data_IF_322308025501
#
_entry.id   IF_322308025501
#
_cell.length_a   1.000
_cell.length_b   1.000
_cell.length_c   1.000
_cell.angle_alpha   90.00
_cell.angle_beta   90.00
_cell.angle_gamma   90.00
#
_symmetry.space_group_name_H-M   'P 1'
#
loop_
_entity.id
_entity.type
_entity.pdbx_description
1 polymer ?
#
# COMPACT_ATOMS: atom_id res chain seq x y z
N UNK A 1 -13.31 7.08 3.58
CA UNK A 1 -13.12 5.39 3.79
C UNK A 1 -13.37 4.48 4.59
N UNK A 2 -13.84 3.77 4.16
CA UNK A 2 -14.36 2.60 5.54
C UNK A 2 -12.74 2.39 6.82
N UNK A 3 -12.85 1.80 7.77
CA UNK A 3 -12.00 1.88 8.07
C UNK A 3 -11.53 0.14 7.65
N UNK A 4 -10.13 0.15 7.52
CA UNK A 4 -9.74 -1.57 6.82
C UNK A 4 -9.86 -2.61 8.52
N UNK A 5 -10.25 -3.96 8.11
CA UNK A 5 -10.80 -4.99 9.20
C UNK A 5 -9.14 -5.53 8.93
N UNK A 6 -8.89 -5.85 10.28
CA UNK A 6 -7.75 -6.86 10.51
C UNK A 6 -6.63 -6.22 9.93
N UNK A 7 -6.19 -5.36 9.69
CA UNK A 7 -4.88 -4.42 9.23
C UNK A 7 -4.01 -3.67 10.30
N UNK A 8 -3.15 -3.93 10.29
CA UNK A 8 -2.02 -3.05 11.03
C UNK A 8 -1.75 -1.94 10.31
N UNK A 9 -1.72 -0.57 10.28
CA UNK A 9 -1.19 0.79 9.83
C UNK A 9 -0.98 1.33 10.48
N UNK A 10 0.16 1.13 10.48
CA UNK A 10 1.25 2.21 11.50
C UNK A 10 2.43 3.44 10.78
N UNK A 11 2.37 4.71 10.82
CA UNK A 11 2.78 5.88 10.58
C UNK A 11 2.77 5.80 8.95
N UNK A 12 1.80 4.83 8.47
CA UNK A 12 1.80 4.92 6.87
C UNK A 12 0.64 6.29 5.93
N UNK A 13 0.91 6.65 5.16
CA UNK A 13 0.29 8.08 4.31
C UNK A 13 -0.50 6.96 2.93
N UNK A 14 -1.56 7.77 3.05
CA UNK A 14 -2.51 6.87 1.89
C UNK A 14 -2.53 8.35 1.27
N UNK A 15 -2.22 8.29 -0.14
CA UNK A 15 -3.11 9.46 -0.80
C UNK A 15 -4.64 9.17 -0.97
N UNK A 16 -5.33 10.73 -1.81
CA UNK A 16 -6.61 10.68 -1.79
C UNK A 16 -6.86 9.66 -3.16
N UNK A 17 -8.01 9.00 -3.28
CA UNK A 17 -8.97 8.31 -3.36
C UNK A 17 -8.18 6.97 -3.61
N UNK A 18 -6.89 6.95 -2.87
CA UNK A 18 -6.57 5.19 -2.79
C UNK A 18 -7.44 4.51 -1.97
N UNK A 19 -6.85 2.87 -2.05
CA UNK A 19 -7.92 2.12 -1.28
C UNK A 19 -7.28 1.08 -0.99
N UNK A 20 -7.18 1.13 0.26
CA UNK A 20 -6.58 -0.42 1.15
C UNK A 20 -8.02 -1.02 1.82
N UNK A 21 -7.53 -2.23 1.18
CA UNK A 21 -8.51 -3.42 1.66
C UNK A 21 -8.06 -4.09 2.75
N UNK A 22 -9.12 -5.17 3.26
CA UNK A 22 -8.94 -5.57 4.78
C UNK A 22 -7.68 -6.44 4.62
N UNK A 23 -7.28 -7.00 5.94
CA UNK A 23 -5.78 -7.95 6.19
C UNK A 23 -4.47 -7.13 5.51
N UNK A 24 -4.60 -5.53 5.64
CA UNK A 24 -2.93 -5.26 4.84
C UNK A 24 -2.51 -4.62 6.10
N UNK A 25 -0.83 -4.90 5.66
CA UNK A 25 0.10 -4.53 6.76
C UNK A 25 1.13 -3.63 6.04
N UNK A 26 1.01 -1.99 7.04
CA UNK A 26 1.67 -1.15 6.20
C UNK A 26 2.33 -0.33 7.38
N UNK A 27 3.72 -0.22 7.10
CA UNK A 27 4.47 0.10 8.51
C UNK A 27 5.30 1.73 7.58
N UNK A 28 5.37 2.20 7.99
CA UNK A 28 6.16 3.80 8.00
C UNK A 28 6.48 4.19 6.64
N UNK A 29 5.36 3.71 5.67
CA UNK A 29 5.18 3.65 4.00
C UNK A 29 4.40 4.74 3.29
N UNK A 30 4.98 4.94 2.08
CA UNK A 30 3.95 5.94 1.54
C UNK A 30 3.17 5.87 0.32
N UNK A 31 1.96 5.68 0.21
CA UNK A 31 1.26 5.18 -0.87
C UNK A 31 0.82 6.60 -1.28
N UNK A 32 0.76 6.22 -2.70
CA UNK A 32 0.34 7.66 -3.72
C UNK A 32 -1.01 7.75 -3.70
N UNK A 33 -1.48 8.72 -4.25
CA UNK A 33 -3.16 8.77 -5.01
C UNK A 33 -3.58 7.90 -6.21
N UNK A 34 -4.96 7.61 -5.81
CA UNK A 34 -5.37 6.26 -6.92
C UNK A 34 -5.17 4.52 -6.79
N UNK A 35 -4.26 4.77 -6.02
CA UNK A 35 -3.17 3.92 -5.77
C UNK A 35 -4.39 2.28 -4.62
N UNK A 36 -4.02 1.26 -5.72
CA UNK A 36 -4.91 0.02 -4.85
C UNK A 36 -4.43 -0.90 -4.29
N UNK A 37 -4.41 -0.96 -3.08
CA UNK A 37 -3.74 -2.12 -2.13
C UNK A 37 -4.68 -3.22 -1.68
N UNK A 38 -4.76 -3.87 -2.18
CA UNK A 38 -5.20 -5.17 -2.26
C UNK A 38 -5.28 -6.12 -1.06
N UNK A 39 -5.99 -7.06 -0.50
CA UNK A 39 -6.11 -7.69 0.95
C UNK A 39 -5.00 -8.53 0.94
N UNK A 40 -4.01 -9.10 2.20
CA UNK A 40 -2.95 -9.85 2.58
C UNK A 40 -1.70 -9.28 1.78
N UNK A 41 -1.72 -7.99 1.55
CA UNK A 41 -0.46 -7.24 1.50
C UNK A 41 0.24 -6.87 2.52
N UNK A 42 1.81 -6.62 2.61
CA UNK A 42 2.55 -5.93 3.42
C UNK A 42 3.90 -5.66 2.82
N UNK A 43 3.84 -3.83 3.49
CA UNK A 43 4.63 -3.35 3.10
C UNK A 43 5.39 -2.59 4.21
N UNK A 44 6.91 -2.68 4.50
CA UNK A 44 7.65 -2.31 5.59
C UNK A 44 7.94 -1.20 5.27
N UNK A 45 8.87 -0.39 6.15
CA UNK A 45 9.16 1.05 6.53
C UNK A 45 10.25 1.74 5.30
N UNK A 46 9.69 2.94 5.16
CA UNK A 46 10.75 3.47 4.37
C UNK A 46 10.08 3.47 2.58
N UNK A 47 8.85 2.16 2.52
CA UNK A 47 8.94 2.34 0.99
C UNK A 47 7.85 3.44 0.86
N UNK A 48 7.88 3.66 -0.61
CA UNK A 48 7.42 4.99 -1.54
C UNK A 48 6.51 3.99 -2.59
N UNK A 49 5.79 4.06 -2.46
CA UNK A 49 4.97 4.16 -3.93
C UNK A 49 3.93 5.09 -4.51
N UNK A 50 3.96 4.90 -5.92
CA UNK A 50 3.70 6.05 -6.59
C UNK A 50 1.87 6.19 -6.99
N UNK A 51 1.94 7.22 -7.78
CA UNK A 51 -0.09 7.38 -7.75
C UNK A 51 -0.29 5.99 -8.96
N UNK A 52 -1.64 5.88 -9.21
CA UNK A 52 -2.81 5.39 -9.94
C UNK A 52 -1.82 3.57 -10.09
N UNK A 53 -1.24 3.18 -8.90
CA UNK A 53 -0.22 2.12 -8.97
C UNK A 53 -1.74 0.60 -8.65
N UNK A 54 -1.53 -0.72 -9.04
CA UNK A 54 -1.77 -1.60 -8.57
C UNK A 54 -1.03 -2.67 -7.92
N UNK A 55 -0.95 -3.27 -6.51
CA UNK A 55 -0.92 -3.75 -5.36
C UNK A 55 -1.66 -4.87 -5.07
N UNK A 56 -1.64 -6.04 -6.11
CA UNK A 56 -2.25 -7.38 -5.93
C UNK A 56 -2.40 -7.82 -4.71
N UNK A 57 -3.24 -9.15 -4.32
CA UNK A 57 -3.10 -9.67 -2.77
C UNK A 57 -1.70 -10.62 -2.81
N UNK A 58 -1.69 -10.99 -1.09
CA UNK A 58 -0.06 -11.10 -1.00
C UNK A 58 1.17 -11.09 -1.59
N UNK A 59 1.12 -9.65 -2.06
CA UNK A 59 2.23 -8.83 -2.43
C UNK A 59 3.28 -8.68 -1.10
N UNK A 60 4.40 -8.81 -1.24
CA UNK A 60 5.30 -8.48 -0.24
C UNK A 60 6.42 -7.41 -0.27
N UNK A 61 6.67 -6.12 -0.07
CA UNK A 61 7.23 -5.05 -0.52
C UNK A 61 8.28 -4.82 0.93
N UNK A 62 9.45 -5.04 0.54
CA UNK A 62 10.44 -4.77 1.83
C UNK A 62 11.04 -3.78 1.81
N UNK A 63 11.61 -3.20 3.20
CA UNK A 63 12.09 -1.73 3.38
C UNK A 63 13.51 -1.77 2.20
N UNK A 64 13.20 -0.08 1.72
CA UNK A 64 13.91 0.97 0.67
C UNK A 64 13.19 0.67 -0.73
N UNK A 65 12.75 -0.27 -1.29
CA UNK A 65 12.16 -0.43 -2.07
C UNK A 65 11.33 1.05 -2.68
N UNK A 66 11.34 1.57 -3.99
CA UNK A 66 10.60 2.84 -4.82
C UNK A 66 10.03 2.26 -5.95
N UNK A 67 8.35 2.06 -5.85
CA UNK A 67 7.34 1.81 -6.98
C UNK A 67 6.88 3.28 -7.78
N UNK A 68 7.81 3.13 -8.80
CA UNK A 68 6.54 4.36 -9.82
C UNK A 68 5.58 4.51 -10.33
N UNK A 69 4.74 5.48 -10.30
CA UNK A 69 3.30 5.75 -11.05
C UNK A 69 2.84 4.44 -11.94
N UNK A 70 1.74 4.58 -11.95
CA UNK A 70 1.11 3.41 -13.14
C UNK A 70 1.73 1.77 -12.95
N UNK A 71 2.45 1.71 -12.17
CA UNK A 71 2.69 0.33 -11.84
C UNK A 71 1.97 -0.68 -11.61
N UNK A 72 1.50 -2.14 -11.95
CA UNK A 72 1.21 -3.00 -11.33
C UNK A 72 2.21 -4.66 -10.70
N UNK A 73 2.01 -4.65 -9.70
CA UNK A 73 2.68 -5.49 -9.16
C UNK A 73 1.97 -7.00 -8.86
N UNK A 74 1.82 -8.31 -9.02
CA UNK A 74 1.03 -9.32 -9.20
C UNK A 74 1.76 -9.93 -8.12
#
# INVERSE_FOLDING_TARGET
MRRPRYSIIKEASVGNGSRVFDQVNLYGCKIGKNTKVDSYVYIEEGVTIGDDCKIRPFVFIPTGVTIQDDVFIA
#
